data_IF_384124551253
#
_entry.id   IF_384124551253
#
_cell.length_a   1.000
_cell.length_b   1.000
_cell.length_c   1.000
_cell.angle_alpha   90.00
_cell.angle_beta   90.00
_cell.angle_gamma   90.00
#
_symmetry.space_group_name_H-M   'P 1'
#
loop_
_entity.id
_entity.type
_entity.pdbx_description
1 polymer ?
#
# COMPACT_ATOMS: atom_id res chain seq x y z
N UNK A 1 45.78 -7.78 6.56
CA UNK A 1 44.59 -7.50 6.84
C UNK A 1 45.17 -5.81 7.62
N UNK A 2 46.22 -5.09 7.67
CA UNK A 2 45.76 -3.32 8.51
C UNK A 2 45.68 -2.90 7.23
N UNK A 3 45.92 -2.38 6.59
CA UNK A 3 45.68 -1.82 5.23
C UNK A 3 44.08 -1.22 5.51
N UNK A 4 43.17 -2.06 5.37
CA UNK A 4 42.18 -1.82 5.17
C UNK A 4 41.21 -1.14 6.42
N UNK A 5 42.05 -1.43 7.52
CA UNK A 5 41.69 -0.82 8.91
C UNK A 5 41.95 1.05 8.45
N UNK A 6 42.81 1.85 8.17
CA UNK A 6 43.92 2.66 8.17
C UNK A 6 43.18 3.51 6.72
N UNK A 7 42.17 2.27 5.75
CA UNK A 7 41.43 3.37 5.00
C UNK A 7 39.38 4.24 5.38
N UNK A 8 39.20 3.04 6.57
CA UNK A 8 38.05 3.19 6.91
C UNK A 8 38.75 5.00 8.04
N UNK A 9 39.28 4.64 8.98
CA UNK A 9 39.88 5.65 9.87
C UNK A 9 39.84 7.12 9.35
N UNK A 10 40.34 7.23 7.88
CA UNK A 10 40.69 8.45 6.94
C UNK A 10 39.56 8.67 6.47
N UNK A 11 38.31 7.98 6.38
CA UNK A 11 37.77 8.08 5.17
C UNK A 11 36.66 9.88 5.73
N UNK A 12 36.98 10.54 4.85
CA UNK A 12 36.36 12.10 4.65
C UNK A 12 35.61 11.74 3.39
N UNK A 13 34.01 11.47 3.23
CA UNK A 13 33.18 11.75 2.41
C UNK A 13 33.03 13.14 1.86
N UNK A 14 34.08 12.63 0.50
CA UNK A 14 34.10 13.54 -0.48
C UNK A 14 32.73 13.65 -1.10
N UNK A 15 32.12 15.26 -0.82
CA UNK A 15 30.77 15.52 -1.58
C UNK A 15 29.63 14.41 -1.75
N UNK A 16 29.48 13.66 -0.30
CA UNK A 16 28.24 13.25 -0.43
C UNK A 16 27.58 13.68 0.70
N UNK A 17 26.17 14.10 -0.61
CA UNK A 17 24.89 14.60 -0.09
C UNK A 17 24.43 13.46 0.52
N UNK A 18 24.46 13.63 2.24
CA UNK A 18 24.32 12.65 3.14
C UNK A 18 22.86 12.50 2.75
N UNK A 19 22.22 10.72 2.38
CA UNK A 19 21.25 10.30 2.75
C UNK A 19 20.32 10.55 4.02
N UNK A 20 19.38 11.93 3.94
CA UNK A 20 18.92 12.24 4.83
C UNK A 20 17.91 10.83 5.54
N UNK A 21 18.13 10.18 6.85
CA UNK A 21 17.45 9.17 7.07
C UNK A 21 16.38 9.47 7.81
N UNK A 22 15.16 9.31 8.07
CA UNK A 22 13.85 10.07 8.73
C UNK A 22 14.31 9.71 10.39
N UNK A 23 14.13 9.74 10.90
CA UNK A 23 14.90 10.06 12.66
C UNK A 23 14.82 8.50 13.06
N UNK A 24 13.58 8.29 13.06
CA UNK A 24 13.20 6.69 13.25
C UNK A 24 14.02 5.83 12.86
N UNK A 25 14.81 5.73 11.59
CA UNK A 25 15.59 4.86 11.03
C UNK A 25 16.71 5.16 11.08
N UNK A 26 17.33 6.36 11.57
CA UNK A 26 18.37 6.68 11.99
C UNK A 26 18.83 5.84 13.41
N UNK A 27 17.66 6.45 14.11
CA UNK A 27 18.11 6.15 15.60
C UNK A 27 18.03 4.31 16.01
N UNK A 28 16.83 3.57 14.67
CA UNK A 28 17.29 2.30 14.64
C UNK A 28 19.01 1.31 14.06
N UNK A 29 19.37 2.32 13.44
CA UNK A 29 20.65 1.97 12.66
C UNK A 29 21.61 2.38 13.79
N UNK A 30 21.66 3.27 14.36
CA UNK A 30 22.31 3.68 15.30
C UNK A 30 22.39 3.04 17.17
N UNK A 31 21.09 1.93 16.83
CA UNK A 31 20.94 1.53 18.13
C UNK A 31 21.50 -0.13 17.97
N UNK A 32 21.41 -0.44 16.56
CA UNK A 32 22.21 -1.96 15.95
C UNK A 32 23.77 -1.61 16.23
N UNK A 33 24.32 -0.39 15.46
CA UNK A 33 25.34 -0.02 15.57
C UNK A 33 26.24 -0.21 17.27
N UNK A 34 25.20 0.52 18.48
CA UNK A 34 25.50 0.48 19.90
C UNK A 34 25.94 -1.05 20.69
N UNK A 35 25.06 -1.88 19.75
CA UNK A 35 24.63 -3.25 20.37
C UNK A 35 25.71 -4.14 19.93
N UNK A 36 26.07 -3.71 18.59
CA UNK A 36 26.95 -4.48 17.72
C UNK A 36 28.48 -4.36 17.99
N UNK A 37 28.73 -3.10 18.73
CA UNK A 37 29.96 -2.83 18.98
C UNK A 37 30.67 -3.51 20.25
N UNK A 38 29.75 -3.62 21.45
CA UNK A 38 29.23 -4.76 22.31
C UNK A 38 29.21 -6.30 22.33
N UNK A 39 29.53 -6.50 21.30
CA UNK A 39 29.06 -8.12 20.79
C UNK A 39 31.16 -8.28 20.83
N UNK A 40 31.12 -9.62 21.55
CA UNK A 40 32.32 -10.03 22.12
C UNK A 40 33.14 -11.51 20.90
N UNK A 41 32.15 -12.10 20.12
CA UNK A 41 32.44 -13.28 19.23
C UNK A 41 31.38 -13.12 18.66
N UNK A 42 31.22 -14.00 17.19
CA UNK A 42 30.92 -14.05 16.06
C UNK A 42 29.26 -14.76 15.80
N UNK A 43 29.15 -15.52 17.25
CA UNK A 43 27.65 -15.95 17.28
C UNK A 43 26.88 -15.07 17.56
N UNK A 44 27.15 -14.21 18.85
CA UNK A 44 26.38 -13.12 19.41
C UNK A 44 26.31 -12.05 18.17
N UNK A 45 27.34 -11.60 17.20
CA UNK A 45 27.04 -10.45 16.58
C UNK A 45 26.05 -11.11 15.23
N UNK A 46 26.21 -12.58 14.78
CA UNK A 46 25.20 -13.06 13.93
C UNK A 46 23.93 -13.25 14.48
N UNK A 47 24.05 -13.88 15.72
CA UNK A 47 22.45 -13.76 16.43
C UNK A 47 21.59 -11.98 16.60
N UNK A 48 22.41 -11.14 16.78
CA UNK A 48 21.64 -9.92 17.16
C UNK A 48 21.83 -9.08 15.65
N UNK A 49 22.48 -9.26 14.41
CA UNK A 49 21.85 -9.08 13.13
C UNK A 49 20.55 -9.79 12.78
N UNK A 50 20.81 -11.28 12.84
CA UNK A 50 19.70 -11.98 12.59
C UNK A 50 18.59 -11.23 12.65
N UNK A 51 18.16 -11.41 14.13
CA UNK A 51 17.43 -10.70 14.95
C UNK A 51 16.92 -9.65 14.71
N UNK A 52 18.11 -8.59 14.16
CA UNK A 52 17.64 -6.91 13.42
C UNK A 52 17.05 -7.50 12.20
N UNK A 53 17.25 -8.08 11.65
CA UNK A 53 16.93 -8.39 10.25
C UNK A 53 15.12 -8.96 10.33
N UNK A 54 15.12 -9.68 11.07
CA UNK A 54 14.01 -10.85 11.74
C UNK A 54 12.88 -9.57 11.89
N UNK A 55 13.45 -8.74 12.81
CA UNK A 55 12.08 -7.45 13.40
C UNK A 55 11.99 -6.66 12.35
N UNK A 56 13.19 -5.98 11.99
CA UNK A 56 12.78 -4.89 10.61
C UNK A 56 12.58 -4.75 9.38
N UNK A 57 13.50 -6.30 9.08
CA UNK A 57 13.64 -6.60 7.30
C UNK A 57 14.72 -6.52 6.98
N UNK A 58 15.04 -7.06 5.78
CA UNK A 58 16.02 -6.53 4.85
C UNK A 58 16.26 -5.81 3.57
N UNK A 59 16.75 -4.61 3.55
CA UNK A 59 16.88 -3.63 2.14
C UNK A 59 15.95 -2.30 2.80
N UNK A 60 15.46 -1.81 1.85
CA UNK A 60 14.71 -0.44 1.48
C UNK A 60 13.42 -0.95 1.96
N UNK A 61 12.62 -2.12 2.23
CA UNK A 61 11.65 -2.71 2.56
C UNK A 61 11.17 -2.15 4.46
N UNK A 62 12.60 -2.56 5.06
CA UNK A 62 13.08 -2.54 6.36
C UNK A 62 13.04 -1.04 7.12
N UNK A 63 13.60 -0.63 6.17
CA UNK A 63 13.63 1.08 6.51
C UNK A 63 12.33 2.28 5.94
N UNK A 64 11.72 1.79 5.21
CA UNK A 64 10.21 2.51 4.18
C UNK A 64 9.27 1.98 4.44
N UNK A 65 8.17 2.67 5.24
CA UNK A 65 6.81 2.45 5.13
C UNK A 65 5.80 2.88 3.68
N UNK A 66 6.23 3.09 2.83
CA UNK A 66 5.30 3.04 1.42
C UNK A 66 6.61 3.34 0.25
N UNK A 67 6.57 3.27 -0.47
CA UNK A 67 6.85 3.20 -2.31
C UNK A 67 6.27 3.37 -3.21
N UNK A 68 6.59 3.60 -4.44
CA UNK A 68 6.05 3.83 -5.50
C UNK A 68 6.79 3.33 -6.99
N UNK A 69 6.56 3.10 -7.85
CA UNK A 69 6.97 2.16 -9.08
C UNK A 69 7.85 3.60 -9.94
N UNK A 70 8.90 2.85 -10.16
CA UNK A 70 9.31 4.08 -11.32
C UNK A 70 10.10 2.91 -12.25
N UNK A 71 10.29 3.24 -13.15
CA UNK A 71 10.90 2.34 -14.48
C UNK A 71 12.33 3.31 -14.49
N UNK A 72 13.58 1.92 -15.05
CA UNK A 72 14.80 2.46 -15.32
C UNK A 72 15.03 2.43 -16.79
N UNK A 73 16.18 3.00 -16.98
CA UNK A 73 16.70 2.65 -18.56
C UNK A 73 17.11 1.20 -18.80
N UNK A 74 15.95 0.59 -19.58
CA UNK A 74 15.50 -0.65 -20.21
C UNK A 74 13.86 -1.43 -19.57
N UNK A 75 13.37 -0.10 -19.16
CA UNK A 75 11.93 -0.26 -18.86
C UNK A 75 11.61 -1.71 -17.75
N UNK A 76 12.51 -1.67 -17.47
CA UNK A 76 13.00 -2.32 -15.90
C UNK A 76 11.83 -1.70 -14.81
N UNK A 77 10.89 -2.36 -13.89
CA UNK A 77 10.63 -1.92 -12.82
C UNK A 77 11.14 -1.78 -11.64
N UNK A 78 11.05 -0.61 -11.20
CA UNK A 78 11.71 -0.39 -10.22
C UNK A 78 10.99 -0.16 -8.47
N UNK A 79 10.80 -0.50 -7.85
CA UNK A 79 10.23 0.09 -6.38
C UNK A 79 11.04 0.64 -5.80
N UNK A 80 10.71 2.36 -5.96
CA UNK A 80 11.30 2.89 -4.55
C UNK A 80 10.66 3.32 -3.60
N UNK A 81 11.29 3.90 -2.61
CA UNK A 81 10.65 4.36 -1.19
C UNK A 81 10.34 5.86 -1.80
N UNK A 82 9.16 6.06 -0.78
CA UNK A 82 8.82 7.54 -0.64
C UNK A 82 9.48 7.64 1.08
N UNK A 83 9.97 8.93 0.79
CA UNK A 83 10.78 9.31 2.47
C UNK A 83 9.93 10.13 3.19
N UNK A 84 8.61 10.60 2.52
CA UNK A 84 7.75 11.74 3.12
C UNK A 84 6.55 11.61 2.92
N UNK A 85 6.05 10.66 4.02
CA UNK A 85 4.93 9.92 4.13
C UNK A 85 4.39 11.35 5.05
N UNK A 86 2.83 12.14 4.75
CA UNK A 86 2.03 12.52 6.12
C UNK A 86 2.19 11.56 7.16
N UNK A 87 2.56 12.47 8.48
CA UNK A 87 2.25 11.62 9.53
C UNK A 87 0.67 11.58 9.77
N UNK A 88 -0.47 10.94 9.74
CA UNK A 88 -1.76 10.98 10.04
C UNK A 88 -1.61 9.71 10.19
N UNK A 89 -3.29 9.93 10.99
CA UNK A 89 -3.58 8.98 12.38
C UNK A 89 -5.01 8.89 11.71
N UNK A 90 -5.41 7.78 12.06
CA UNK A 90 -6.83 7.10 11.71
C UNK A 90 -8.08 8.57 12.46
N UNK A 91 -7.56 8.48 14.33
CA UNK A 91 -7.93 9.08 15.21
C UNK A 91 -8.06 10.87 14.60
N UNK A 92 -7.20 11.29 13.52
CA UNK A 92 -7.45 12.35 13.43
C UNK A 92 -8.43 12.83 12.23
N UNK A 93 -8.72 12.02 11.85
CA UNK A 93 -10.23 11.74 10.99
C UNK A 93 -11.33 11.49 11.91
N UNK A 94 -12.52 13.22 11.40
CA UNK A 94 -12.61 13.44 12.56
C UNK A 94 -14.81 12.60 11.87
N UNK A 95 -14.92 11.61 12.78
CA UNK A 95 -16.24 10.77 12.30
C UNK A 95 -15.50 9.69 11.26
N UNK A 96 -16.78 9.28 10.31
CA UNK A 96 -16.80 7.85 9.41
C UNK A 96 -16.46 6.55 10.59
N UNK A 97 -16.49 6.40 11.59
CA UNK A 97 -16.50 5.58 12.73
C UNK A 97 -16.56 3.91 12.01
N UNK A 98 -17.79 3.45 11.80
CA UNK A 98 -17.96 2.60 11.18
C UNK A 98 -16.77 2.20 9.44
N UNK A 99 -16.76 3.56 9.10
CA UNK A 99 -15.83 2.76 7.85
C UNK A 99 -14.56 2.62 8.24
N UNK A 100 -14.03 3.86 8.84
CA UNK A 100 -12.46 3.20 10.03
C UNK A 100 -12.95 1.93 10.36
N UNK A 101 -13.83 1.54 11.35
CA UNK A 101 -13.52 0.26 11.59
C UNK A 101 -13.46 -0.96 10.61
N UNK A 102 -14.62 -1.11 9.52
CA UNK A 102 -14.15 -1.84 8.38
C UNK A 102 -12.78 -1.81 7.52
N UNK A 103 -12.14 -1.01 7.45
CA UNK A 103 -11.16 -1.16 7.50
C UNK A 103 -9.84 -1.68 8.16
N UNK A 104 -9.34 -0.93 9.67
CA UNK A 104 -9.09 -1.93 10.53
C UNK A 104 -9.11 -2.95 10.15
N UNK A 105 -10.30 -3.57 10.74
CA UNK A 105 -10.66 -5.17 10.87
C UNK A 105 -10.36 -5.57 9.54
N UNK A 106 -10.08 -5.80 8.40
CA UNK A 106 -9.98 -5.92 7.05
C UNK A 106 -8.14 -5.89 7.20
N UNK A 107 -7.67 -4.96 7.51
CA UNK A 107 -6.13 -4.88 7.59
C UNK A 107 -5.42 -5.38 8.46
N UNK A 108 -6.41 -5.60 9.99
CA UNK A 108 -6.07 -6.52 11.11
C UNK A 108 -5.97 -7.98 10.91
N UNK A 109 -7.01 -8.32 9.90
CA UNK A 109 -6.33 -9.77 9.59
C UNK A 109 -5.66 -10.09 8.98
N UNK A 110 -5.83 -9.54 7.46
CA UNK A 110 -4.49 -9.26 6.93
C UNK A 110 -3.18 -9.38 7.34
N UNK A 111 -2.69 -8.15 8.54
CA UNK A 111 -1.43 -8.18 8.95
C UNK A 111 -1.06 -9.42 9.95
N UNK A 112 -2.08 -10.07 10.32
CA UNK A 112 -2.43 -11.23 11.50
C UNK A 112 -2.24 -12.76 10.60
N UNK A 113 -2.48 -12.47 9.36
CA UNK A 113 -2.01 -13.76 8.18
C UNK A 113 -3.24 -14.45 8.21
N UNK A 114 -4.44 -13.79 8.66
CA UNK A 114 -5.70 -14.14 8.48
C UNK A 114 -6.05 -13.92 6.85
N UNK A 115 -7.43 -14.47 6.73
CA UNK A 115 -7.81 -14.50 5.00
C UNK A 115 -8.20 -12.46 5.12
N UNK A 116 -8.22 -11.92 4.41
CA UNK A 116 -8.44 -10.43 3.92
C UNK A 116 -8.91 -10.34 2.59
N UNK A 117 -9.21 -9.27 2.54
CA UNK A 117 -9.58 -9.32 0.83
C UNK A 117 -9.39 -7.65 0.58
N UNK A 118 -9.73 -7.56 -0.99
CA UNK A 118 -9.16 -6.25 -1.73
C UNK A 118 -9.69 -5.40 -1.21
N UNK A 119 -10.07 -3.92 -1.18
CA UNK A 119 -10.51 -3.19 -0.13
C UNK A 119 -10.80 -1.81 -1.41
N UNK A 120 -12.16 -1.86 -1.94
CA UNK A 120 -12.66 -0.29 -2.41
C UNK A 120 -13.23 0.94 -1.47
N UNK A 121 -12.27 1.94 -1.36
CA UNK A 121 -13.06 3.07 -0.47
C UNK A 121 -13.70 3.87 -1.77
N UNK A 122 -14.75 4.14 -1.58
CA UNK A 122 -15.64 4.99 -2.50
C UNK A 122 -16.44 6.16 -1.87
N UNK A 123 -16.85 7.47 -1.91
CA UNK A 123 -17.52 8.29 -1.65
C UNK A 123 -17.17 9.49 -2.24
N UNK A 124 -17.54 11.15 -1.82
CA UNK A 124 -17.71 11.93 -1.63
C UNK A 124 -15.90 12.35 -2.25
N UNK A 125 -15.79 13.94 -2.93
CA UNK A 125 -14.17 14.09 -2.63
C UNK A 125 -14.00 14.63 -1.43
N UNK A 126 -12.58 14.51 -1.00
CA UNK A 126 -12.56 15.35 0.50
C UNK A 126 -13.16 14.54 1.79
N UNK A 127 -13.53 13.22 1.74
CA UNK A 127 -13.82 13.01 3.09
C UNK A 127 -12.67 11.74 3.61
N UNK A 128 -11.62 12.35 3.21
CA UNK A 128 -10.71 11.21 4.11
C UNK A 128 -10.05 10.24 3.79
N UNK A 129 -10.57 9.50 2.36
CA UNK A 129 -10.82 8.11 1.70
C UNK A 129 -8.82 7.82 2.18
N UNK A 130 -8.40 8.57 0.67
CA UNK A 130 -7.11 8.48 0.46
C UNK A 130 -5.73 8.65 1.98
N UNK A 131 -6.77 9.42 3.29
CA UNK A 131 -5.73 10.00 3.83
C UNK A 131 -5.89 8.66 5.21
N UNK A 132 -6.76 7.96 4.82
CA UNK A 132 -7.64 6.37 5.52
C UNK A 132 -6.22 5.46 5.60
N UNK A 133 -6.09 5.41 4.38
CA UNK A 133 -5.27 4.19 3.50
C UNK A 133 -3.93 4.98 4.19
N UNK A 134 -3.42 5.95 4.08
CA UNK A 134 -1.88 6.45 4.70
C UNK A 134 -1.64 6.25 6.07
N UNK A 135 -2.76 6.73 7.21
CA UNK A 135 -2.92 6.38 8.40
C UNK A 135 -3.22 4.83 8.47
N UNK A 136 -3.67 3.94 7.92
CA UNK A 136 -3.22 2.39 7.98
C UNK A 136 -1.57 2.07 7.60
N UNK A 137 -1.39 2.59 6.62
CA UNK A 137 0.48 2.36 6.20
C UNK A 137 1.42 3.23 8.03
N UNK A 138 0.76 3.98 8.84
CA UNK A 138 1.14 4.24 9.24
C UNK A 138 1.20 3.35 10.46
N UNK A 139 0.11 3.18 10.88
CA UNK A 139 -0.48 2.66 11.97
C UNK A 139 0.33 0.95 12.42
N UNK A 140 0.23 0.25 10.96
CA UNK A 140 0.67 -1.20 10.87
C UNK A 140 1.82 -1.20 10.26
N UNK A 141 2.84 -0.15 9.94
CA UNK A 141 4.66 -0.40 9.65
C UNK A 141 5.37 -1.31 10.75
N UNK A 142 5.00 -0.97 11.77
CA UNK A 142 5.64 -1.84 12.79
C UNK A 142 5.18 -3.33 12.71
N UNK A 143 4.08 -3.46 12.30
CA UNK A 143 3.61 -5.03 12.31
C UNK A 143 4.22 -5.53 10.74
N UNK A 144 4.79 -4.89 10.24
CA UNK A 144 5.12 -5.37 8.39
C UNK A 144 4.61 -4.84 7.49
N UNK A 145 3.40 -3.83 7.65
CA UNK A 145 3.07 -3.20 6.61
C UNK A 145 3.67 -2.42 5.65
N UNK A 146 3.83 -2.68 4.52
CA UNK A 146 4.02 -1.47 3.39
C UNK A 146 2.69 -1.33 2.45
N UNK A 147 2.99 0.07 1.62
CA UNK A 147 2.37 0.54 1.32
C UNK A 147 2.94 0.40 -0.17
N UNK A 148 2.76 -0.03 -1.53
CA UNK A 148 3.19 0.21 -2.83
C UNK A 148 2.23 1.48 -3.68
N UNK A 149 2.01 3.03 -3.91
CA UNK A 149 1.69 3.70 -4.84
C UNK A 149 1.54 3.26 -5.85
N UNK A 150 0.53 3.00 -7.32
CA UNK A 150 0.67 2.62 -8.46
C UNK A 150 -0.21 3.08 -9.08
N UNK A 151 -0.31 4.34 -9.88
CA UNK A 151 -0.74 5.06 -11.01
C UNK A 151 -1.17 4.13 -11.60
N UNK A 152 -2.32 4.90 -12.26
CA UNK A 152 -3.66 4.16 -13.86
C UNK A 152 -2.62 3.34 -14.65
N UNK A 153 -1.12 4.62 -15.42
CA UNK A 153 -0.85 4.27 -16.68
C UNK A 153 0.67 2.75 -15.96
N UNK A 154 0.56 2.70 -14.85
CA UNK A 154 1.28 1.49 -13.95
C UNK A 154 0.51 0.56 -14.13
N UNK A 155 -0.85 0.19 -14.27
CA UNK A 155 -1.40 -0.99 -14.49
C UNK A 155 -1.07 -2.33 -15.00
N UNK A 156 -0.01 -2.24 -16.55
CA UNK A 156 0.46 -3.03 -16.87
C UNK A 156 2.06 -3.80 -16.09
N UNK A 157 2.31 -3.09 -15.29
CA UNK A 157 3.40 -3.11 -14.40
C UNK A 157 2.88 -4.40 -13.17
N UNK A 158 1.86 -4.48 -12.75
CA UNK A 158 1.86 -4.89 -11.98
C UNK A 158 1.83 -6.46 -11.54
N UNK A 159 2.14 -6.88 -12.52
CA UNK A 159 2.68 -8.18 -12.19
C UNK A 159 3.92 -8.29 -12.39
N UNK A 160 4.06 -7.40 -12.03
CA UNK A 160 6.02 -7.05 -12.26
C UNK A 160 6.30 -6.84 -10.75
N UNK A 161 5.55 -5.94 -10.26
CA UNK A 161 5.72 -5.59 -9.06
C UNK A 161 5.46 -6.70 -7.94
N UNK A 162 4.22 -7.73 -8.15
CA UNK A 162 3.76 -8.35 -7.22
C UNK A 162 5.11 -9.65 -7.25
N UNK A 163 5.24 -10.08 -8.28
CA UNK A 163 6.67 -10.89 -8.53
C UNK A 163 7.84 -10.24 -7.67
N UNK A 164 8.26 -9.17 -7.62
CA UNK A 164 9.27 -8.57 -6.75
C UNK A 164 8.86 -8.98 -5.21
N UNK A 165 7.52 -8.67 -4.69
CA UNK A 165 7.06 -8.38 -3.27
C UNK A 165 6.45 -10.11 -2.57
N UNK A 166 6.31 -10.76 -3.75
CA UNK A 166 5.48 -12.26 -3.15
C UNK A 166 6.01 -13.22 -2.06
N UNK A 167 7.85 -13.24 -2.39
CA UNK A 167 8.22 -13.85 -1.67
C UNK A 167 8.98 -13.42 -0.58
N UNK A 168 8.36 -12.17 -0.01
CA UNK A 168 9.16 -11.34 1.01
C UNK A 168 8.28 -11.61 2.24
N UNK A 169 9.21 -11.17 3.88
CA UNK A 169 8.29 -11.41 5.00
C UNK A 169 7.63 -10.24 5.22
N UNK A 170 7.03 -9.28 4.42
CA UNK A 170 6.11 -8.25 4.30
C UNK A 170 4.98 -8.51 4.00
N UNK A 171 3.59 -7.77 4.59
CA UNK A 171 2.61 -7.55 4.09
C UNK A 171 2.67 -6.35 2.90
N UNK A 172 1.98 -6.38 2.34
CA UNK A 172 1.80 -5.55 0.79
C UNK A 172 0.81 -4.75 0.67
N UNK A 173 0.43 -3.58 0.71
CA UNK A 173 -0.95 -2.76 0.13
C UNK A 173 -0.86 -2.56 -0.89
N UNK A 174 -0.71 -2.70 -2.09
CA UNK A 174 -1.20 -1.68 -3.13
C UNK A 174 -1.99 -1.11 -3.58
N UNK A 175 -1.52 0.36 -3.22
CA UNK A 175 -2.66 1.15 -3.42
C UNK A 175 -2.71 2.03 -4.66
N UNK A 176 -4.13 2.05 -5.19
CA UNK A 176 -4.50 2.68 -6.06
C UNK A 176 -5.70 4.00 -5.59
N UNK A 177 -5.04 5.16 -6.32
CA UNK A 177 -5.91 6.32 -5.79
C UNK A 177 -6.35 7.04 -6.89
N UNK A 178 -7.82 7.28 -6.33
CA UNK A 178 -8.70 7.96 -7.50
C UNK A 178 -8.96 7.02 -8.63
N UNK A 179 -9.16 5.80 -8.62
CA UNK A 179 -10.18 4.72 -9.59
C UNK A 179 -10.92 5.51 -10.18
N UNK A 180 -11.18 5.37 -10.99
CA UNK A 180 -11.98 5.87 -12.15
C UNK A 180 -12.57 5.12 -12.76
N UNK A 181 -14.24 4.11 -13.04
CA UNK A 181 -14.31 3.21 -13.71
C UNK A 181 -14.98 3.82 -14.82
N UNK A 182 -14.88 5.14 -15.28
CA UNK A 182 -15.59 5.46 -16.59
C UNK A 182 -15.38 5.03 -18.10
N UNK A 183 -13.87 4.26 -17.96
CA UNK A 183 -13.26 3.92 -19.70
C UNK A 183 -13.01 2.56 -19.53
N UNK A 184 -13.75 2.32 -20.94
CA UNK A 184 -12.66 0.84 -20.74
C UNK A 184 -11.45 1.29 -21.44
N UNK A 185 -10.72 1.28 -20.68
CA UNK A 185 -8.97 1.36 -20.85
C UNK A 185 -8.33 0.22 -20.85
N UNK A 186 -7.21 -0.06 -21.45
CA UNK A 186 -6.21 -1.37 -21.80
C UNK A 186 -5.95 -1.24 -20.27
N UNK A 187 -5.77 -0.14 -19.27
CA UNK A 187 -5.48 -0.51 -17.97
C UNK A 187 -6.28 -1.49 -16.77
N UNK A 188 -7.37 -1.23 -17.25
CA UNK A 188 -8.31 -2.26 -16.57
C UNK A 188 -8.53 -3.55 -16.72
N UNK A 189 -8.80 -3.89 -18.15
CA UNK A 189 -7.73 -5.09 -18.19
C UNK A 189 -6.50 -5.98 -17.33
N UNK A 190 -5.61 -4.94 -17.15
CA UNK A 190 -4.47 -5.62 -16.05
C UNK A 190 -4.68 -5.99 -14.61
N UNK A 191 -5.66 -4.99 -14.29
CA UNK A 191 -6.04 -4.90 -12.72
C UNK A 191 -7.40 -5.69 -12.85
N UNK A 192 -8.18 -5.97 -13.98
CA UNK A 192 -8.77 -7.19 -13.56
C UNK A 192 -8.27 -8.67 -13.62
N UNK A 193 -7.41 -8.55 -14.71
CA UNK A 193 -6.35 -10.28 -14.27
C UNK A 193 -6.01 -10.32 -12.55
N UNK A 194 -5.72 -9.25 -12.21
CA UNK A 194 -4.65 -9.04 -11.05
C UNK A 194 -5.86 -9.52 -9.60
N UNK A 195 -6.56 -8.84 -10.02
CA UNK A 195 -8.12 -8.82 -8.79
C UNK A 195 -8.58 -10.74 -8.83
N UNK A 196 -8.56 -10.79 -10.28
CA UNK A 196 -9.48 -12.16 -10.36
C UNK A 196 -8.35 -13.36 -10.31
N UNK A 197 -6.84 -13.05 -10.21
CA UNK A 197 -6.28 -14.20 -10.23
C UNK A 197 -6.02 -15.36 -11.31
N UNK A 198 -4.94 -15.05 -12.58
CA UNK A 198 -5.18 -15.79 -13.41
C UNK A 198 -4.59 -17.49 -12.67
N UNK A 199 -4.17 -18.49 -13.67
CA UNK A 199 -3.97 -19.87 -13.26
C UNK A 199 -3.28 -19.66 -12.00
N UNK A 200 -2.12 -18.73 -11.52
CA UNK A 200 -1.15 -18.67 -10.08
C UNK A 200 -2.12 -18.24 -9.04
N UNK A 201 -2.18 -18.55 -7.87
CA UNK A 201 -2.73 -18.08 -6.79
C UNK A 201 -2.20 -16.99 -6.29
N UNK A 202 -3.31 -15.90 -5.60
CA UNK A 202 -2.93 -14.62 -5.32
C UNK A 202 -1.83 -14.96 -4.11
N UNK A 203 -0.99 -14.39 -4.18
CA UNK A 203 0.16 -14.02 -2.86
C UNK A 203 -0.60 -13.60 -1.73
N UNK A 204 -0.79 -14.28 -0.37
CA UNK A 204 -1.09 -14.02 0.68
C UNK A 204 -0.51 -13.24 1.47
N UNK A 205 0.35 -12.30 0.80
CA UNK A 205 1.08 -11.54 1.27
C UNK A 205 0.65 -9.86 0.71
N UNK A 206 -0.06 -10.05 -0.50
CA UNK A 206 -0.34 -8.74 -0.93
C UNK A 206 -2.05 -8.23 -1.01
N UNK A 207 -2.17 -7.27 -1.09
CA UNK A 207 -3.77 -7.03 -1.46
C UNK A 207 -3.61 -5.43 -2.05
N UNK A 208 -5.01 -5.30 -2.44
CA UNK A 208 -5.18 -4.04 -3.35
C UNK A 208 -6.39 -3.26 -2.61
N UNK A 209 -5.72 -1.86 -2.46
CA UNK A 209 -6.52 -0.96 -1.73
C UNK A 209 -6.75 0.02 -2.84
N UNK A 210 -7.92 0.60 -3.09
CA UNK A 210 -8.18 1.25 -4.30
C UNK A 210 -9.42 2.50 -3.09
N UNK A 211 -9.35 3.88 -3.80
CA UNK A 211 -10.08 5.16 -3.64
C UNK A 211 -11.02 5.36 -4.85
N UNK A 212 -12.16 5.84 -4.97
CA UNK A 212 -12.79 6.12 -5.67
C UNK A 212 -13.63 7.35 -5.14
N UNK A 213 -13.93 8.52 -5.83
CA UNK A 213 -14.50 10.00 -5.84
C UNK A 213 -16.41 9.56 -6.22
N UNK A 214 -16.40 8.19 -7.14
CA UNK A 214 -17.88 8.45 -7.33
C UNK A 214 -18.86 8.13 -6.07
N UNK A 215 -19.42 8.81 -5.73
CA UNK A 215 -20.78 8.98 -4.71
C UNK A 215 -21.68 7.43 -4.90
N UNK A 216 -21.55 7.21 -6.43
CA UNK A 216 -22.78 5.86 -7.32
C UNK A 216 -22.15 5.06 -8.30
N UNK A 217 -20.80 4.94 -7.30
CA UNK A 217 -20.60 3.54 -8.52
C UNK A 217 -21.18 2.32 -8.05
N UNK A 218 -21.90 1.96 -6.88
CA UNK A 218 -23.21 1.07 -6.88
C UNK A 218 -24.20 1.44 -6.74
N UNK A 219 -24.88 2.14 -6.56
CA UNK A 219 -26.28 3.12 -6.97
C UNK A 219 -26.54 3.26 -8.58
N UNK A 220 -25.91 4.01 -9.48
CA UNK A 220 -25.62 3.76 -10.63
C UNK A 220 -26.05 3.05 -11.64
N UNK A 221 -25.19 1.88 -11.54
CA UNK A 221 -24.81 0.33 -11.51
C UNK A 221 -26.58 -0.48 -11.35
N UNK A 222 -27.23 0.18 -10.37
CA UNK A 222 -28.97 -0.36 -10.09
C UNK A 222 -29.32 -0.01 -10.55
N UNK A 223 -29.68 1.72 -10.94
CA UNK A 223 -30.87 2.17 -11.60
C UNK A 223 -30.64 2.39 -12.80
N UNK A 224 -29.20 1.76 -13.59
CA UNK A 224 -29.14 1.45 -15.15
C UNK A 224 -29.60 0.27 -15.66
N UNK A 225 -30.03 -0.63 -14.28
CA UNK A 225 -30.34 -1.50 -14.89
C UNK A 225 -32.07 -1.83 -15.13
N UNK A 226 -32.41 -0.70 -14.36
CA UNK A 226 -33.98 -0.34 -14.79
C UNK A 226 -34.21 0.77 -16.42
N UNK A 227 -33.30 1.56 -16.74
CA UNK A 227 -33.17 1.90 -17.66
C UNK A 227 -33.06 1.60 -19.04
N UNK A 228 -31.96 0.65 -18.70
CA UNK A 228 -31.04 -0.85 -19.37
C UNK A 228 -32.09 -1.22 -20.40
N UNK A 229 -33.59 -1.02 -21.14
CA UNK A 229 -33.86 -1.91 -21.78
C UNK A 229 -34.03 -1.41 -23.22
N UNK A 230 -32.90 -0.21 -23.60
CA UNK A 230 -32.68 -0.11 -25.36
C UNK A 230 -31.75 -0.25 -25.73
N UNK A 231 -29.90 -0.58 -25.23
CA UNK A 231 -28.77 -0.72 -25.56
C UNK A 231 -28.31 -1.99 -25.10
N UNK A 232 -28.48 -2.70 -26.21
CA UNK A 232 -27.85 -3.92 -25.58
C UNK A 232 -25.87 -3.80 -24.94
N UNK A 233 -25.36 -2.46 -25.80
CA UNK A 233 -23.95 -2.58 -25.80
C UNK A 233 -23.86 -2.01 -24.66
N UNK A 234 -24.51 -1.13 -23.57
CA UNK A 234 -24.33 -0.33 -22.69
C UNK A 234 -24.38 -1.04 -21.60
N UNK A 235 -25.31 -2.47 -21.76
CA UNK A 235 -25.59 -3.48 -20.67
C UNK A 235 -24.21 -4.06 -20.25
N UNK A 236 -23.25 -5.01 -21.29
CA UNK A 236 -22.21 -5.37 -21.29
C UNK A 236 -20.88 -4.35 -20.79
N UNK A 237 -20.99 -3.10 -20.86
CA UNK A 237 -20.10 -2.32 -20.25
C UNK A 237 -20.45 -2.27 -18.35
N UNK A 238 -21.77 -1.95 -18.17
CA UNK A 238 -22.07 -1.29 -16.87
C UNK A 238 -22.07 -2.94 -15.93
N UNK A 239 -22.24 -4.16 -16.75
CA UNK A 239 -21.63 -5.56 -16.14
C UNK A 239 -20.48 -5.69 -15.82
N UNK A 240 -19.29 -4.96 -16.26
CA UNK A 240 -18.08 -5.39 -16.52
C UNK A 240 -17.37 -4.70 -15.41
N UNK A 241 -17.92 -3.41 -15.10
CA UNK A 241 -17.92 -2.27 -14.05
C UNK A 241 -17.85 -2.98 -13.15
N UNK A 242 -19.35 -3.55 -13.03
CA UNK A 242 -19.62 -4.13 -11.66
C UNK A 242 -18.90 -5.44 -10.91
N UNK A 243 -18.51 -6.15 -12.12
CA UNK A 243 -18.12 -7.42 -11.66
C UNK A 243 -16.83 -7.14 -11.26
N UNK A 244 -16.38 -5.82 -11.48
CA UNK A 244 -14.43 -5.50 -11.26
C UNK A 244 -15.01 -4.91 -9.52
N UNK A 245 -15.87 -4.14 -9.07
CA UNK A 245 -16.31 -3.59 -7.73
C UNK A 245 -16.59 -4.84 -6.67
N UNK A 246 -17.16 -5.93 -7.41
CA UNK A 246 -17.19 -6.65 -5.96
C UNK A 246 -16.53 -7.39 -6.23
N UNK A 247 -15.59 -7.66 -7.07
CA UNK A 247 -14.36 -8.48 -6.70
C UNK A 247 -13.44 -7.96 -5.83
N UNK A 248 -13.22 -6.81 -5.20
CA UNK A 248 -12.73 -6.02 -4.45
C UNK A 248 -13.15 -6.73 -3.17
N UNK A 249 -13.99 -7.52 -2.70
CA UNK A 249 -14.73 -8.14 -1.58
C UNK A 249 -15.07 -7.50 -0.41
N UNK A 250 -14.27 -6.36 -0.23
CA UNK A 250 -14.71 -5.34 0.61
C UNK A 250 -15.10 -3.65 0.02
N UNK A 251 -16.13 -3.01 0.04
CA UNK A 251 -16.48 -2.11 -0.07
C UNK A 251 -16.72 -1.29 1.17
N UNK A 252 -16.73 -0.14 1.31
CA UNK A 252 -15.86 1.07 2.38
C UNK A 252 -16.90 2.22 1.52
N UNK A 253 -17.95 2.89 2.26
CA UNK A 253 -18.43 4.48 2.18
C UNK A 253 -17.76 5.23 2.71
N UNK A 254 -17.48 6.30 2.26
CA UNK A 254 -17.59 7.22 2.80
C UNK A 254 -18.63 8.53 2.82
N UNK A 255 -19.36 8.59 3.80
CA UNK A 255 -20.40 9.32 2.91
C UNK A 255 -20.41 10.99 4.43
N UNK A 256 -20.10 12.16 3.84
CA UNK A 256 -20.72 13.00 4.58
C UNK A 256 -22.30 13.08 5.33
N UNK A 257 -22.13 12.73 6.46
CA UNK A 257 -23.05 12.98 6.96
C UNK A 257 -23.30 14.40 7.19
N UNK A 258 -24.83 15.13 6.66
CA UNK A 258 -25.24 16.39 6.81
C UNK A 258 -25.66 16.15 8.23
N UNK A 259 -25.33 16.41 9.13
CA UNK A 259 -26.20 16.51 10.28
C UNK A 259 -26.79 17.76 10.16
N UNK A 260 -27.99 17.59 9.47
CA UNK A 260 -29.23 18.99 9.57
C UNK A 260 -29.29 19.24 10.89
N UNK A 261 -28.98 20.44 11.15
CA UNK A 261 -29.40 21.15 12.37
C UNK A 261 -30.49 21.01 12.89
N UNK A 262 -30.78 20.19 14.07
CA UNK A 262 -32.01 19.99 14.72
C UNK A 262 -32.77 21.50 14.23
N UNK A 263 -34.42 21.47 13.68
CA UNK A 263 -35.17 23.12 14.34
C UNK A 263 -35.20 23.13 15.41
N UNK A 264 -35.00 23.90 16.05
CA UNK A 264 -34.99 24.49 17.47
C UNK A 264 -36.58 25.01 17.54
#
# INVERSE_FOLDING_TARGET
>A
GTDSLELIEDYHPVNAKGHVFNKRIRDRICDLSKVLAQTDDAEEFKTTVTQFYKEFGVGTFGLHKAFRIQHREKEEVEIVPITNIAHVKLDDLVGYELAKQKLIDNTEAFVNGKQANNCLLYGDAGTGKSTSIKAIANQYYDRGLRLIEVYKHQFCDLNDVIAQIKNRNYKFIIYMDDLSFEEFEIEYKYLKAVIEGGLEKKPDNVLIYATSNRRHLIRETFSDKEEVREDMHTSDTVQEKLSLVYRFGVSIYFCLLYTSPSPR
#
